data_IF_103502898601
#
_entry.id   IF_103502898601
#
_cell.length_a   1.000
_cell.length_b   1.000
_cell.length_c   1.000
_cell.angle_alpha   90.00
_cell.angle_beta   90.00
_cell.angle_gamma   90.00
#
_symmetry.space_group_name_H-M   'P 1'
#
loop_
_entity.id
_entity.type
_entity.pdbx_description
1 polymer ?
#
# COMPACT_ATOMS: atom_id res chain seq x y z
N UNK A 1 0.81 -1.42 15.23
CA UNK A 1 -0.44 -0.56 14.86
C UNK A 1 -0.79 -0.15 16.70
N UNK A 2 -0.75 1.54 17.21
CA UNK A 2 -1.04 1.46 18.40
C UNK A 2 -2.79 1.63 18.60
N UNK A 3 -3.46 1.80 17.46
CA UNK A 3 -5.01 1.72 17.02
C UNK A 3 -5.84 0.77 16.16
N UNK A 4 -5.35 -0.34 16.60
CA UNK A 4 -5.32 -1.70 15.86
C UNK A 4 -6.84 -1.66 15.04
N UNK A 5 -8.27 -1.61 16.26
CA UNK A 5 -9.24 -2.00 16.37
C UNK A 5 -9.87 -1.19 15.32
N UNK A 6 -9.32 0.27 14.82
CA UNK A 6 -10.08 1.25 12.73
C UNK A 6 -9.73 0.32 11.75
N UNK A 7 -8.77 -0.87 11.86
CA UNK A 7 -8.71 -1.59 10.53
C UNK A 7 -9.02 -2.73 10.77
N UNK A 8 -8.72 -3.64 9.19
CA UNK A 8 -8.26 -5.02 9.67
C UNK A 8 -7.50 -5.74 10.32
N UNK A 9 -7.33 -6.62 11.32
CA UNK A 9 -6.57 -7.02 12.12
C UNK A 9 -6.21 -8.74 11.92
N UNK A 10 -4.97 -8.88 11.82
CA UNK A 10 -4.52 -10.40 11.64
C UNK A 10 -3.97 -10.96 12.66
N UNK A 11 -4.31 -11.93 13.52
CA UNK A 11 -3.57 -12.77 14.02
C UNK A 11 -2.86 -14.47 13.59
N UNK A 12 -1.81 -14.53 14.29
CA UNK A 12 -0.53 -15.13 13.33
C UNK A 12 -0.40 -16.19 15.21
N UNK A 13 -0.10 -17.53 14.34
CA UNK A 13 0.34 -18.61 15.41
C UNK A 13 1.78 -18.04 15.55
N UNK A 14 2.13 -19.47 16.38
CA UNK A 14 3.81 -19.47 16.89
C UNK A 14 4.82 -19.68 15.82
N UNK A 15 4.14 -20.04 14.70
CA UNK A 15 4.89 -20.62 12.67
C UNK A 15 4.70 -19.07 12.23
N UNK A 16 4.38 -18.18 12.36
CA UNK A 16 3.79 -16.64 11.81
C UNK A 16 3.05 -17.41 10.91
N UNK A 17 1.67 -18.19 11.06
CA UNK A 17 0.71 -18.36 9.77
C UNK A 17 -0.46 -17.74 10.69
N UNK A 18 -1.04 -17.27 9.17
CA UNK A 18 -2.46 -16.25 9.93
C UNK A 18 -3.87 -17.59 10.08
N UNK A 19 -3.79 -17.18 11.87
CA UNK A 19 -5.27 -17.71 12.49
C UNK A 19 -6.33 -16.94 12.27
N UNK A 20 -6.35 -15.79 12.43
CA UNK A 20 -8.11 -15.17 11.97
C UNK A 20 -7.47 -13.71 11.26
N UNK A 21 -8.63 -13.20 10.88
CA UNK A 21 -8.63 -11.90 10.06
C UNK A 21 -9.76 -11.28 10.41
N UNK A 22 -9.85 -10.09 11.07
CA UNK A 22 -11.20 -9.72 11.81
C UNK A 22 -11.45 -7.84 11.04
N UNK A 23 -12.58 -7.74 10.61
CA UNK A 23 -12.89 -6.45 10.50
C UNK A 23 -12.96 -5.46 11.40
N UNK A 24 -12.31 -4.44 12.01
CA UNK A 24 -12.25 -3.42 13.45
C UNK A 24 -12.99 -3.92 14.36
N UNK A 25 -12.06 -4.76 14.91
CA UNK A 25 -12.46 -6.11 16.18
C UNK A 25 -12.58 -5.15 16.84
N UNK A 26 -13.68 -4.84 18.39
CA UNK A 26 -13.70 -4.49 19.36
C UNK A 26 -12.80 -4.55 20.54
N UNK A 27 -11.97 -6.16 20.10
CA UNK A 27 -11.11 -6.73 20.98
C UNK A 27 -9.85 -7.25 19.99
N UNK A 28 -8.99 -6.54 19.50
CA UNK A 28 -7.95 -7.08 18.65
C UNK A 28 -7.41 -8.05 19.17
N UNK A 29 -7.05 -8.85 18.45
CA UNK A 29 -6.07 -10.13 18.80
C UNK A 29 -4.36 -9.66 18.39
N UNK A 30 -4.60 -8.82 18.19
CA UNK A 30 -2.99 -8.28 17.67
C UNK A 30 -2.95 -7.07 17.62
N UNK A 31 -1.73 -6.37 17.35
CA UNK A 31 -1.44 -5.34 16.52
C UNK A 31 -0.95 -5.11 14.72
N UNK A 32 -1.55 -6.24 14.44
CA UNK A 32 -1.28 -6.32 13.03
C UNK A 32 -2.00 -5.71 12.50
N UNK A 33 -2.32 -4.48 11.83
CA UNK A 33 -3.28 -3.94 11.06
C UNK A 33 -3.06 -4.57 9.55
N UNK A 34 -4.09 -5.13 8.66
CA UNK A 34 -4.37 -5.06 7.40
C UNK A 34 -4.44 -3.45 6.70
N UNK A 35 -3.03 -3.70 5.78
CA UNK A 35 -2.76 -2.63 5.28
C UNK A 35 -3.83 -2.73 3.55
N UNK A 36 -4.45 -1.49 2.78
CA UNK A 36 -5.19 -1.91 1.45
C UNK A 36 -4.15 -2.00 0.20
N UNK A 37 -3.91 -3.41 0.40
CA UNK A 37 -2.07 -4.26 -0.89
C UNK A 37 -2.81 -5.37 -1.10
N UNK A 38 -3.29 -5.78 -1.89
CA UNK A 38 -3.55 -7.02 -1.90
C UNK A 38 -3.31 -8.04 -3.49
N UNK A 39 -3.21 -9.22 -3.48
CA UNK A 39 -2.96 -10.19 -4.48
C UNK A 39 -3.83 -11.24 -4.47
N UNK A 40 -4.29 -11.50 -5.85
CA UNK A 40 -5.25 -12.39 -5.38
C UNK A 40 -5.51 -13.41 -6.97
N UNK A 41 -5.54 -14.87 -6.47
CA UNK A 41 -5.70 -15.97 -7.94
C UNK A 41 -6.70 -14.84 -9.26
N UNK A 42 -7.25 -16.10 -9.80
CA UNK A 42 -7.71 -15.34 -10.88
C UNK A 42 -9.12 -15.90 -10.48
N UNK A 43 -9.39 -17.04 -9.30
CA UNK A 43 -11.05 -17.02 -8.97
C UNK A 43 -11.83 -15.79 -8.19
N UNK A 44 -10.86 -14.60 -7.70
CA UNK A 44 -10.89 -13.69 -6.55
C UNK A 44 -12.59 -12.82 -7.20
N UNK A 45 -13.13 -12.84 -8.48
CA UNK A 45 -14.37 -12.01 -8.86
C UNK A 45 -14.95 -13.19 -8.29
N UNK A 46 -15.08 -14.57 -8.74
CA UNK A 46 -15.86 -15.51 -7.93
C UNK A 46 -16.58 -15.38 -6.92
N UNK A 47 -15.37 -15.34 -6.02
CA UNK A 47 -15.16 -15.35 -4.41
C UNK A 47 -16.29 -13.84 -4.33
N UNK A 48 -15.68 -13.02 -4.65
CA UNK A 48 -16.23 -11.45 -4.04
C UNK A 48 -17.72 -11.04 -4.57
N UNK A 49 -18.12 -12.05 -5.53
CA UNK A 49 -19.74 -12.02 -5.50
C UNK A 49 -20.18 -12.87 -4.76
N UNK A 50 -20.01 -13.45 -4.26
CA UNK A 50 -20.32 -14.50 -3.08
C UNK A 50 -20.40 -13.74 -1.74
N UNK A 51 -19.56 -12.68 -1.63
CA UNK A 51 -19.43 -11.82 -0.48
C UNK A 51 -20.97 -11.17 0.21
N UNK A 52 -21.11 -11.43 1.83
CA UNK A 52 -22.42 -11.20 1.87
C UNK A 52 -21.97 -10.05 2.92
N UNK A 53 -22.95 -8.40 2.97
CA UNK A 53 -22.84 -7.57 3.78
C UNK A 53 -22.81 -8.17 5.34
N UNK A 54 -21.65 -7.25 5.48
CA UNK A 54 -21.51 -7.36 7.31
C UNK A 54 -22.45 -6.99 8.33
N UNK A 55 -22.64 -7.13 9.71
CA UNK A 55 -23.36 -6.54 10.63
C UNK A 55 -23.59 -4.76 10.34
N UNK A 56 -22.47 -4.52 9.50
CA UNK A 56 -22.41 -2.98 9.06
C UNK A 56 -23.15 -2.52 7.73
N UNK A 57 -23.74 -3.54 7.26
CA UNK A 57 -24.42 -3.62 6.18
C UNK A 57 -23.28 -2.94 4.57
N UNK A 58 -22.21 -3.71 5.14
CA UNK A 58 -21.36 -3.10 3.86
C UNK A 58 -20.67 -4.57 3.48
N UNK A 59 -19.88 -4.36 2.38
CA UNK A 59 -19.57 -5.88 1.42
C UNK A 59 -17.48 -5.63 1.78
N UNK A 60 -17.49 -6.25 3.10
CA UNK A 60 -15.93 -6.13 3.58
C UNK A 60 -15.08 -7.30 2.98
N UNK A 61 -13.67 -6.38 2.37
CA UNK A 61 -12.51 -7.18 1.68
C UNK A 61 -12.21 -8.02 2.56
N UNK A 62 -12.81 -7.69 4.51
CA UNK A 62 -12.00 -8.72 5.32
C UNK A 62 -12.86 -10.39 5.47
N UNK A 63 -13.78 -10.28 4.60
CA UNK A 63 -14.74 -11.37 3.96
C UNK A 63 -14.04 -12.06 3.42
N UNK A 64 -13.22 -11.26 2.34
CA UNK A 64 -12.97 -12.10 1.00
C UNK A 64 -11.59 -12.86 1.20
N UNK A 65 -11.29 -11.89 2.50
CA UNK A 65 -9.38 -12.80 2.95
C UNK A 65 -10.09 -13.88 3.78
N UNK A 66 -11.21 -14.20 4.52
CA UNK A 66 -11.40 -14.97 5.56
C UNK A 66 -11.89 -16.29 4.34
N UNK A 67 -11.83 -16.21 3.35
CA UNK A 67 -12.59 -17.53 2.44
C UNK A 67 -11.30 -17.72 2.08
N UNK A 68 -10.30 -16.84 1.93
CA UNK A 68 -8.94 -17.40 1.43
C UNK A 68 -8.30 -17.83 2.80
N UNK A 69 -7.94 -17.55 3.63
CA UNK A 69 -7.78 -18.50 5.22
C UNK A 69 -8.81 -19.39 5.40
N UNK A 70 -9.33 -19.74 5.69
CA UNK A 70 -10.39 -21.36 5.41
C UNK A 70 -10.05 -21.95 4.98
N UNK A 71 -9.59 -21.70 3.09
CA UNK A 71 -9.19 -22.62 2.01
C UNK A 71 -7.80 -22.88 2.41
N UNK A 72 -6.59 -22.12 3.56
CA UNK A 72 -5.56 -22.37 3.88
C UNK A 72 -4.69 -21.90 3.06
N UNK A 73 -5.27 -20.82 1.90
CA UNK A 73 -4.79 -20.08 0.85
C UNK A 73 -4.42 -18.70 1.36
N UNK A 74 -4.69 -18.45 2.10
CA UNK A 74 -4.03 -16.89 2.88
C UNK A 74 -2.56 -16.63 3.11
N UNK A 75 -1.99 -15.71 2.24
CA UNK A 75 -0.89 -15.76 2.94
C UNK A 75 -0.46 -14.57 3.43
N UNK A 76 0.48 -13.75 4.10
CA UNK A 76 0.31 -12.48 4.98
C UNK A 76 1.73 -12.16 5.15
N UNK A 77 1.62 -10.57 4.20
CA UNK A 77 3.61 -10.73 4.38
C UNK A 77 3.54 -9.25 5.14
N UNK A 78 4.23 -9.45 6.45
CA UNK A 78 4.36 -8.44 7.37
C UNK A 78 5.65 -7.70 6.48
N UNK A 79 5.14 -6.30 6.49
CA UNK A 79 5.83 -5.21 5.82
C UNK A 79 7.12 -4.69 7.45
N UNK A 80 8.41 -4.57 7.35
CA UNK A 80 9.08 -4.49 8.50
C UNK A 80 9.03 -3.13 8.65
N UNK A 81 10.34 -2.61 9.97
CA UNK A 81 10.37 -1.28 10.02
C UNK A 81 10.97 0.10 9.08
N UNK A 82 11.28 -0.72 7.97
CA UNK A 82 11.13 0.23 7.12
C UNK A 82 10.41 1.22 5.92
N UNK A 83 9.15 0.45 6.22
CA UNK A 83 7.69 0.88 5.97
C UNK A 83 7.10 1.87 6.67
N UNK A 84 6.51 2.84 6.20
CA UNK A 84 5.59 3.56 6.81
C UNK A 84 4.34 3.35 5.74
N UNK A 85 3.23 2.93 7.28
CA UNK A 85 2.26 3.34 6.40
C UNK A 85 1.05 4.08 7.18
N UNK A 86 0.42 4.86 6.36
CA UNK A 86 -0.34 6.12 6.50
C UNK A 86 -1.56 6.29 6.31
N UNK A 87 -2.42 5.76 6.85
CA UNK A 87 -3.99 5.94 6.89
C UNK A 87 -4.27 7.61 6.38
N UNK A 88 -5.28 8.23 5.38
CA UNK A 88 -6.14 9.26 5.41
C UNK A 88 -7.32 9.21 5.24
N UNK A 89 -7.57 8.65 6.12
CA UNK A 89 -9.37 8.33 6.41
C UNK A 89 -9.85 9.95 7.06
N UNK A 90 -9.04 10.74 7.81
CA UNK A 90 -9.14 11.68 8.47
C UNK A 90 -8.48 12.72 7.87
N UNK A 91 -9.15 14.17 8.52
CA UNK A 91 -8.39 15.30 7.71
C UNK A 91 -6.62 15.67 8.89
N UNK A 92 -6.88 15.07 9.83
CA UNK A 92 -5.75 15.14 10.93
C UNK A 92 -4.73 13.85 10.41
N UNK A 93 -5.18 12.90 9.65
CA UNK A 93 -4.14 11.72 9.23
C UNK A 93 -3.69 11.96 7.55
N UNK A 94 -4.39 12.62 7.11
CA UNK A 94 -4.10 13.56 5.66
C UNK A 94 -3.12 14.53 5.77
N UNK A 95 -3.25 15.64 6.82
CA UNK A 95 -2.48 16.33 7.46
C UNK A 95 -0.87 15.61 7.82
N UNK A 96 -0.75 14.54 8.33
CA UNK A 96 0.12 14.01 9.00
C UNK A 96 0.95 13.04 7.69
N UNK A 97 0.31 12.79 7.08
CA UNK A 97 0.52 11.76 5.73
C UNK A 97 1.23 12.84 4.84
N UNK A 98 1.05 14.15 4.22
CA UNK A 98 1.21 15.19 3.55
C UNK A 98 2.87 16.42 4.90
N UNK A 99 2.27 16.11 5.81
CA UNK A 99 4.08 16.32 6.68
C UNK A 99 5.36 15.37 6.63
N UNK A 100 4.44 14.10 6.41
CA UNK A 100 5.93 13.29 6.39
C UNK A 100 6.40 12.70 5.33
N UNK A 101 5.59 12.55 4.09
CA UNK A 101 5.72 12.62 2.84
C UNK A 101 6.48 14.14 2.59
N UNK A 102 6.72 15.48 2.75
CA UNK A 102 6.96 16.05 2.22
C UNK A 102 8.53 16.46 3.37
N UNK A 103 8.65 16.17 4.47
CA UNK A 103 9.82 15.63 5.57
C UNK A 103 10.81 14.92 4.86
N UNK A 104 10.46 13.43 4.25
CA UNK A 104 11.15 12.93 3.65
C UNK A 104 11.34 12.83 2.23
N UNK A 105 11.05 13.77 1.59
CA UNK A 105 11.03 14.38 -0.06
C UNK A 105 12.48 15.60 0.32
N UNK A 106 12.07 16.27 1.08
CA UNK A 106 13.14 17.45 1.00
C UNK A 106 14.24 17.12 1.73
N UNK A 107 13.95 16.41 2.68
CA UNK A 107 15.58 16.07 3.42
C UNK A 107 16.25 15.17 2.36
N UNK A 108 15.84 13.74 1.86
CA UNK A 108 16.22 12.65 0.87
C UNK A 108 16.76 13.09 -0.08
N UNK A 109 15.76 13.88 -0.96
CA UNK A 109 16.61 14.30 -2.85
C UNK A 109 15.73 13.47 -3.16
N UNK A 110 14.37 12.80 -2.89
CA UNK A 110 13.61 11.19 -3.54
C UNK A 110 12.33 12.29 -3.67
N UNK A 111 11.54 11.62 -4.96
CA UNK A 111 10.32 12.06 -4.60
C UNK A 111 9.44 11.07 -4.61
N UNK A 112 8.55 10.99 -3.67
CA UNK A 112 7.84 9.17 -3.26
C UNK A 112 6.87 8.90 -4.63
N UNK A 113 7.13 7.88 -4.45
CA UNK A 113 5.66 7.22 -6.00
C UNK A 113 6.10 7.95 -7.22
N UNK A 114 7.03 8.25 -7.79
CA UNK A 114 7.55 8.32 -9.19
C UNK A 114 7.45 7.60 -10.18
N UNK A 115 6.48 7.32 -10.34
CA UNK A 115 5.88 5.80 -11.37
C UNK A 115 6.55 5.82 -12.52
N UNK A 116 6.47 7.02 -13.28
CA UNK A 116 7.99 6.73 -14.67
C UNK A 116 9.13 6.60 -13.98
N UNK A 117 9.60 6.99 -13.12
CA UNK A 117 10.72 6.59 -12.39
C UNK A 117 11.38 5.13 -12.43
N UNK A 118 9.84 4.71 -11.29
CA UNK A 118 10.07 3.33 -11.49
C UNK A 118 9.68 2.67 -12.47
N UNK A 119 9.60 2.72 -12.87
CA UNK A 119 8.81 2.33 -14.63
C UNK A 119 10.50 1.89 -15.25
N UNK A 120 11.29 3.07 -15.27
CA UNK A 120 12.74 3.05 -15.59
C UNK A 120 13.26 3.02 -14.99
N UNK A 121 13.63 2.38 -13.38
CA UNK A 121 14.61 1.62 -12.99
C UNK A 121 13.87 0.51 -12.97
N UNK A 122 12.92 -0.30 -13.00
CA UNK A 122 12.98 -2.02 -13.59
C UNK A 122 12.44 -2.00 -14.69
N UNK A 123 13.63 -1.62 -16.01
CA UNK A 123 13.33 -1.15 -16.80
C UNK A 123 11.87 -1.68 -17.86
N UNK A 124 10.98 -0.78 -17.17
CA UNK A 124 9.36 -1.05 -18.31
C UNK A 124 9.91 0.12 -19.28
N UNK A 125 9.96 0.94 -19.16
CA UNK A 125 10.69 1.93 -19.76
C UNK A 125 12.15 2.16 -20.32
N UNK A 126 12.57 3.06 -21.37
CA UNK A 126 13.82 3.32 -21.60
C UNK A 126 13.63 4.70 -21.09
N UNK A 127 15.15 5.24 -21.48
CA UNK A 127 15.30 7.11 -21.06
C UNK A 127 14.60 7.57 -21.93
N UNK A 128 14.23 7.31 -23.35
CA UNK A 128 13.84 8.48 -24.45
C UNK A 128 11.98 8.46 -23.69
N UNK A 129 11.52 7.20 -23.64
CA UNK A 129 10.36 7.63 -22.94
C UNK A 129 10.56 8.21 -21.56
N UNK A 130 11.14 8.20 -20.70
CA UNK A 130 11.58 9.07 -19.21
C UNK A 130 11.07 10.59 -20.13
N UNK A 131 12.53 10.69 -20.82
CA UNK A 131 12.73 11.94 -21.26
C UNK A 131 11.29 12.55 -21.65
N UNK A 132 10.44 11.73 -22.51
CA UNK A 132 9.15 12.32 -23.04
C UNK A 132 7.64 12.78 -22.24
N UNK A 133 8.08 11.94 -21.14
CA UNK A 133 7.47 12.07 -19.81
C UNK A 133 7.66 13.21 -18.76
N UNK A 134 9.07 13.15 -19.03
CA UNK A 134 9.51 14.85 -18.03
C UNK A 134 9.08 16.05 -19.07
N UNK A 135 8.90 15.86 -20.58
CA UNK A 135 8.84 17.13 -21.04
C UNK A 135 6.98 17.58 -21.67
N UNK A 136 6.26 16.24 -21.03
CA UNK A 136 4.83 16.40 -20.82
C UNK A 136 4.50 17.09 -19.36
N UNK A 137 5.35 17.10 -18.25
CA UNK A 137 5.01 17.69 -16.88
C UNK A 137 5.60 19.12 -17.01
N UNK A 138 6.40 19.53 -17.95
CA UNK A 138 7.13 20.72 -18.56
C UNK A 138 8.05 21.13 -16.97
N UNK A 139 7.92 22.59 -16.86
CA UNK A 139 8.79 22.85 -16.00
C UNK A 139 7.95 22.86 -14.55
N UNK A 140 7.38 21.58 -14.34
CA UNK A 140 7.20 21.14 -12.95
C UNK A 140 8.17 21.01 -11.73
N UNK A 141 8.21 20.59 -10.73
CA UNK A 141 9.53 20.22 -9.87
C UNK A 141 9.37 18.63 -10.37
N UNK A 142 8.49 17.68 -10.43
CA UNK A 142 8.38 16.50 -11.09
C UNK A 142 8.70 16.51 -12.38
N UNK A 143 8.55 17.17 -13.78
CA UNK A 143 9.21 17.16 -14.60
C UNK A 143 10.84 17.17 -14.30
N UNK A 144 11.02 18.32 -13.97
CA UNK A 144 12.17 18.44 -13.22
C UNK A 144 12.93 17.41 -12.90
N UNK A 145 12.48 16.87 -11.50
CA UNK A 145 13.30 15.34 -11.13
C UNK A 145 13.30 14.32 -11.95
N UNK A 146 11.97 14.00 -13.05
CA UNK A 146 12.14 12.94 -13.84
C UNK A 146 13.24 13.01 -15.08
N UNK A 147 13.90 14.49 -15.37
CA UNK A 147 14.37 14.71 -16.14
C UNK A 147 16.28 14.63 -15.89
N UNK A 148 15.89 14.97 -14.53
CA UNK A 148 17.40 14.61 -13.69
C UNK A 148 17.63 12.93 -14.04
N UNK A 149 16.19 12.29 -13.31
CA UNK A 149 16.79 10.35 -13.50
C UNK A 149 17.12 10.31 -14.78
N UNK A 150 16.72 10.77 -15.90
CA UNK A 150 16.95 10.30 -17.32
C UNK A 150 18.04 10.58 -18.08
N UNK A 151 18.76 11.84 -16.52
CA UNK A 151 19.91 12.70 -17.03
C UNK A 151 21.11 11.66 -16.35
N UNK A 152 20.79 10.85 -15.34
CA UNK A 152 21.57 10.19 -14.26
C UNK A 152 22.04 10.99 -13.38
N UNK A 153 21.65 12.13 -13.03
CA UNK A 153 21.91 13.10 -11.93
C UNK A 153 21.70 12.76 -10.78
N UNK A 154 20.19 11.90 -10.94
CA UNK A 154 19.81 11.36 -9.52
C UNK A 154 20.51 9.79 -9.32
N UNK A 155 21.08 9.73 -8.22
CA UNK A 155 21.45 8.29 -7.86
C UNK A 155 21.06 7.49 -6.63
N UNK A 156 20.63 6.58 -6.38
CA UNK A 156 20.36 5.79 -4.89
C UNK A 156 21.10 4.80 -4.45
#
# INVERSE_FOLDING_TARGET
MPDPERFGVVAFDENGRATSIEEKPANPKSNYAVTGLYFYPGDVSARANTVKPSARGELEITALNEMYLNDGLLDVQLLGRGFAWLDTGTMASLLQAANFVETIQSRQGIVISAPEEIAFINGFIDGNRLMESAKAYGKSPYGEHLKAVAEGRVRY
#
